data_IF_038262946608
#
_entry.id   IF_038262946608
#
_cell.length_a   1.000
_cell.length_b   1.000
_cell.length_c   1.000
_cell.angle_alpha   90.00
_cell.angle_beta   90.00
_cell.angle_gamma   90.00
#
_symmetry.space_group_name_H-M   'P 1'
#
loop_
_entity.id
_entity.type
_entity.pdbx_description
1 polymer ?
#
# COMPACT_ATOMS: atom_id res chain seq x y z
N UNK A 1 -28.50 11.07 13.07
CA UNK A 1 -27.60 10.29 14.08
C UNK A 1 -25.76 10.99 13.15
N UNK A 2 -25.98 10.67 11.95
CA UNK A 2 -24.82 10.73 10.83
C UNK A 2 -24.18 11.91 11.20
N UNK A 3 -25.28 12.84 10.74
CA UNK A 3 -24.62 14.38 10.59
C UNK A 3 -23.91 14.86 11.65
N UNK A 4 -24.56 14.21 12.80
CA UNK A 4 -23.81 15.15 14.56
C UNK A 4 -22.45 14.14 14.38
N UNK A 5 -22.19 13.47 14.00
CA UNK A 5 -20.85 12.27 14.23
C UNK A 5 -19.63 13.06 13.08
N UNK A 6 -20.25 14.00 11.63
CA UNK A 6 -19.37 14.22 10.66
C UNK A 6 -19.25 15.62 11.33
N UNK A 7 -20.32 16.42 12.04
CA UNK A 7 -19.96 17.43 12.75
C UNK A 7 -18.81 17.40 13.94
N UNK A 8 -18.46 16.22 14.69
CA UNK A 8 -18.00 16.37 15.53
C UNK A 8 -16.42 15.95 15.06
N UNK A 9 -16.24 15.10 13.90
CA UNK A 9 -15.12 15.22 12.98
C UNK A 9 -14.63 16.28 12.59
N UNK A 10 -15.45 17.03 11.90
CA UNK A 10 -15.27 18.21 11.66
C UNK A 10 -14.64 19.28 12.15
N UNK A 11 -14.79 19.43 12.88
CA UNK A 11 -13.79 19.59 14.59
C UNK A 11 -12.29 19.50 14.44
N UNK A 12 -11.89 18.12 14.00
CA UNK A 12 -10.50 17.93 13.68
C UNK A 12 -9.76 18.77 12.47
N UNK A 13 -11.04 19.19 11.35
CA UNK A 13 -10.04 19.71 10.20
C UNK A 13 -9.78 21.31 10.89
N UNK A 14 -10.40 21.39 12.13
CA UNK A 14 -9.03 22.38 13.42
C UNK A 14 -7.61 22.38 12.54
N UNK A 15 -7.03 21.07 12.94
CA UNK A 15 -5.53 20.71 12.68
C UNK A 15 -5.08 20.74 11.71
N UNK A 16 -5.99 20.86 10.51
CA UNK A 16 -5.61 22.02 9.34
C UNK A 16 -5.26 23.03 8.88
N UNK A 17 -6.01 23.66 9.80
CA UNK A 17 -5.81 25.33 10.06
C UNK A 17 -4.37 25.27 10.94
N UNK A 18 -3.74 24.62 11.56
CA UNK A 18 -2.73 24.65 12.53
C UNK A 18 -1.57 24.98 11.82
N UNK A 19 -1.62 23.44 10.70
CA UNK A 19 -0.78 23.17 9.67
C UNK A 19 -0.68 24.27 8.82
N UNK A 20 -1.19 25.53 8.07
CA UNK A 20 -1.59 26.68 7.72
C UNK A 20 -0.49 27.87 8.64
N UNK A 21 -0.41 27.26 9.52
CA UNK A 21 0.54 28.51 10.51
C UNK A 21 1.80 27.73 10.88
N UNK A 22 1.83 26.39 10.44
CA UNK A 22 3.28 25.81 11.06
C UNK A 22 4.30 26.11 9.51
N UNK A 23 5.30 26.86 10.09
CA UNK A 23 6.20 27.35 8.12
C UNK A 23 7.22 26.22 7.82
N UNK A 24 7.03 24.93 9.39
CA UNK A 24 7.36 23.88 8.74
C UNK A 24 6.89 22.94 7.61
N UNK A 25 5.72 22.90 7.87
CA UNK A 25 4.25 21.83 6.76
C UNK A 25 3.88 22.61 5.71
N UNK A 26 4.32 24.19 5.93
CA UNK A 26 4.80 24.73 4.19
C UNK A 26 5.95 24.50 3.46
N UNK A 27 6.83 24.49 3.97
CA UNK A 27 8.48 23.87 3.40
C UNK A 27 8.09 22.36 3.11
N UNK A 28 7.55 21.43 3.98
CA UNK A 28 7.50 19.97 3.65
C UNK A 28 5.98 19.96 2.57
N UNK A 29 4.95 20.63 2.56
CA UNK A 29 4.33 20.71 0.99
C UNK A 29 4.90 21.18 0.10
N UNK A 30 5.87 22.37 0.09
CA UNK A 30 6.31 22.89 -1.46
C UNK A 30 7.65 21.63 -1.68
N UNK A 31 8.46 21.13 -0.90
CA UNK A 31 9.17 19.88 -1.20
C UNK A 31 8.21 18.83 -1.68
N UNK A 32 7.47 18.30 -1.43
CA UNK A 32 6.74 17.54 -1.60
C UNK A 32 6.12 17.83 -3.10
N UNK A 33 5.43 19.23 -3.40
CA UNK A 33 5.12 19.13 -4.28
C UNK A 33 6.32 19.55 -5.98
N UNK A 34 7.46 19.70 -5.30
CA UNK A 34 9.03 19.47 -6.04
C UNK A 34 8.84 18.10 -6.66
N UNK A 35 8.72 17.17 -5.42
CA UNK A 35 9.15 15.91 -5.72
C UNK A 35 7.85 15.16 -6.03
N UNK A 36 6.41 15.65 -6.57
CA UNK A 36 5.60 14.74 -6.85
C UNK A 36 5.64 14.48 -7.67
N UNK A 37 6.57 14.52 -8.87
CA UNK A 37 6.36 14.17 -10.41
C UNK A 37 6.81 12.97 -9.77
N UNK A 38 8.40 13.31 -9.17
CA UNK A 38 9.13 11.40 -8.87
C UNK A 38 8.33 10.28 -8.02
N UNK A 39 7.92 10.88 -7.18
CA UNK A 39 7.26 10.02 -6.24
C UNK A 39 5.82 9.76 -7.20
N UNK A 40 5.29 10.56 -7.98
CA UNK A 40 4.08 9.84 -9.02
C UNK A 40 4.83 8.71 -10.16
N UNK A 41 5.98 9.00 -10.74
CA UNK A 41 6.56 7.80 -11.54
C UNK A 41 6.53 6.58 -10.37
N UNK A 42 7.16 6.91 -9.29
CA UNK A 42 7.48 5.59 -8.06
C UNK A 42 6.37 5.09 -7.71
N UNK A 43 5.18 5.78 -7.51
CA UNK A 43 3.91 5.25 -7.27
C UNK A 43 3.51 4.37 -8.37
N UNK A 44 3.28 4.69 -9.70
CA UNK A 44 2.52 4.28 -11.00
C UNK A 44 3.67 2.81 -11.16
N UNK A 45 4.81 2.93 -10.88
CA UNK A 45 5.68 1.37 -10.80
C UNK A 45 5.68 0.97 -10.02
N UNK A 46 5.29 0.99 -8.37
CA UNK A 46 4.51 0.14 -7.51
C UNK A 46 3.42 -0.31 -8.28
N UNK A 47 2.70 0.71 -8.19
CA UNK A 47 1.26 -0.12 -8.66
C UNK A 47 1.01 -0.98 -9.69
N UNK A 48 1.57 -0.53 -10.77
CA UNK A 48 2.19 -1.59 -12.10
C UNK A 48 2.83 -3.30 -11.43
N UNK A 49 3.35 -3.09 -10.70
CA UNK A 49 3.89 -4.37 -10.03
C UNK A 49 2.62 -5.08 -8.93
N UNK A 50 2.18 -4.58 -8.08
CA UNK A 50 0.90 -4.48 -7.33
C UNK A 50 0.16 -5.20 -7.93
N UNK A 51 -0.15 -5.12 -9.42
CA UNK A 51 -1.30 -5.46 -9.97
C UNK A 51 -0.72 -6.33 -10.49
N UNK A 52 0.32 -6.54 -11.12
CA UNK A 52 0.95 -7.81 -12.31
C UNK A 52 1.17 -9.17 -11.18
N UNK A 53 1.68 -9.14 -9.74
CA UNK A 53 1.96 -9.75 -8.91
C UNK A 53 1.02 -10.22 -8.27
N UNK A 54 -0.40 -9.26 -7.88
CA UNK A 54 -1.30 -10.03 -7.21
C UNK A 54 -1.94 -10.88 -8.51
N UNK A 55 -2.17 -10.64 -9.98
CA UNK A 55 -2.76 -11.58 -10.45
C UNK A 55 -2.25 -12.93 -10.64
N UNK A 56 -0.72 -12.94 -10.71
CA UNK A 56 0.38 -13.97 -10.26
C UNK A 56 -0.10 -14.80 -8.97
N UNK A 57 -0.47 -14.44 -7.90
CA UNK A 57 -0.38 -14.69 -6.59
C UNK A 57 -1.94 -15.37 -6.99
N UNK A 58 -2.89 -14.77 -7.05
CA UNK A 58 -4.45 -15.56 -7.39
C UNK A 58 -4.35 -16.79 -8.09
N UNK A 59 -3.48 -16.32 -9.63
CA UNK A 59 -3.55 -17.69 -10.46
C UNK A 59 -2.99 -19.19 -9.79
N UNK A 60 -1.72 -19.06 -9.27
CA UNK A 60 -1.35 -20.01 -8.60
C UNK A 60 -1.91 -20.57 -7.23
N UNK A 61 -2.69 -19.39 -6.73
CA UNK A 61 -3.45 -19.74 -5.41
C UNK A 61 -5.23 -20.36 -5.72
N UNK A 62 -5.50 -20.26 -6.45
CA UNK A 62 -6.64 -20.23 -6.70
C UNK A 62 -7.25 -21.86 -6.99
N UNK A 63 -6.17 -23.08 -7.39
CA UNK A 63 -6.76 -24.27 -7.05
C UNK A 63 -6.15 -25.17 -5.88
N UNK A 64 -5.74 -24.47 -4.32
CA UNK A 64 -5.59 -24.46 -3.35
C UNK A 64 -7.13 -24.81 -2.22
N UNK A 65 -7.49 -25.07 -1.96
CA UNK A 65 -8.53 -25.24 -0.97
C UNK A 65 -8.57 -24.40 0.21
N UNK A 66 -7.02 -24.59 0.52
CA UNK A 66 -6.46 -23.80 2.21
C UNK A 66 -6.02 -22.19 1.85
N UNK A 67 -6.17 -21.95 0.82
CA UNK A 67 -5.79 -20.69 0.61
C UNK A 67 -6.65 -18.88 0.57
N UNK A 68 -6.26 -18.25 1.41
CA UNK A 68 -6.92 -17.41 1.62
C UNK A 68 -6.91 -16.11 0.97
N UNK A 69 -6.46 -16.26 -0.53
CA UNK A 69 -6.95 -15.32 -1.64
C UNK A 69 -7.70 -15.69 -2.28
N UNK A 70 -8.71 -15.14 -1.90
CA UNK A 70 -10.15 -15.35 -2.49
C UNK A 70 -10.80 -14.67 -3.46
N UNK A 71 -10.08 -13.43 -3.76
CA UNK A 71 -10.32 -12.46 -5.09
C UNK A 71 -9.15 -11.67 -5.09
N UNK A 72 -9.21 -11.16 -6.63
CA UNK A 72 -7.99 -10.31 -6.89
C UNK A 72 -7.90 -8.99 -5.69
N UNK A 73 -8.83 -8.50 -5.02
CA UNK A 73 -8.66 -7.56 -4.07
C UNK A 73 -7.83 -8.15 -2.81
N UNK A 74 -7.78 -9.02 -2.27
CA UNK A 74 -7.22 -9.56 -1.51
C UNK A 74 -5.79 -10.18 -1.75
N UNK A 75 -5.58 -10.58 -3.20
CA UNK A 75 -3.97 -10.21 -3.56
C UNK A 75 -3.68 -9.23 -3.69
N UNK A 76 -4.34 -8.41 -4.39
CA UNK A 76 -4.09 -6.86 -3.94
C UNK A 76 -3.31 -6.45 -2.54
N UNK A 77 -4.35 -6.50 -1.37
CA UNK A 77 -3.73 -6.35 -0.13
C UNK A 77 -2.82 -7.32 0.35
N UNK A 78 -2.53 -8.15 -0.03
CA UNK A 78 -1.49 -8.92 0.28
C UNK A 78 0.36 -7.88 -0.45
N UNK A 79 0.04 -7.70 -1.73
CA UNK A 79 1.22 -7.22 -2.63
C UNK A 79 1.37 -6.00 -1.75
N UNK A 80 0.09 -5.01 -1.52
CA UNK A 80 0.89 -4.04 -0.84
C UNK A 80 1.61 -3.83 0.47
N UNK A 81 0.67 -4.76 1.25
CA UNK A 81 1.58 -4.68 2.93
C UNK A 81 3.33 -5.44 2.66
N UNK A 82 3.35 -6.29 1.44
CA UNK A 82 4.74 -7.23 1.29
C UNK A 82 5.25 -6.20 0.60
N UNK A 83 5.14 -5.49 -0.50
CA UNK A 83 6.33 -4.24 -1.19
C UNK A 83 6.10 -2.91 0.16
N UNK A 84 5.51 -2.93 0.70
CA UNK A 84 5.86 -1.65 1.71
C UNK A 84 6.76 -2.23 3.09
N UNK A 85 7.24 -3.70 2.80
CA UNK A 85 7.29 -4.29 4.10
C UNK A 85 7.09 -4.37 5.20
N UNK A 86 5.96 -4.08 5.18
CA UNK A 86 5.10 -4.35 6.75
C UNK A 86 4.29 -5.65 7.29
N UNK A 87 3.91 -6.97 6.40
CA UNK A 87 4.06 -8.12 6.27
C UNK A 87 3.37 -8.53 7.55
N UNK A 88 2.60 -8.00 7.64
CA UNK A 88 0.98 -8.47 9.02
C UNK A 88 1.03 -10.13 8.66
N UNK A 89 1.51 -10.59 8.16
CA UNK A 89 1.04 -12.34 7.74
C UNK A 89 0.00 -12.98 8.42
N UNK A 90 -1.74 -11.98 7.91
CA UNK A 90 -2.64 -12.10 7.48
C UNK A 90 -3.13 -13.19 6.75
N UNK A 91 -2.35 -12.86 5.44
CA UNK A 91 -2.51 -13.54 4.46
C UNK A 91 -1.28 -14.07 3.73
N UNK A 92 -0.88 -15.13 3.65
CA UNK A 92 0.48 -16.28 3.37
C UNK A 92 0.18 -16.98 2.49
N UNK A 93 1.23 -16.50 1.05
CA UNK A 93 0.95 -18.39 0.23
C UNK A 93 1.14 -19.26 0.79
N UNK A 94 0.18 -20.33 0.31
CA UNK A 94 0.87 -22.13 0.43
C UNK A 94 1.32 -22.99 -0.32
N UNK A 95 1.00 -22.44 -1.33
CA UNK A 95 2.06 -23.37 -2.74
C UNK A 95 3.43 -22.82 -2.68
N UNK A 96 3.71 -23.83 -3.67
CA UNK A 96 5.44 -23.88 -3.56
C UNK A 96 5.76 -22.52 -4.69
N UNK A 97 4.86 -22.77 -5.79
CA UNK A 97 4.98 -21.38 -6.65
C UNK A 97 4.98 -20.03 -6.03
N UNK A 98 4.05 -19.92 -5.32
CA UNK A 98 3.51 -18.72 -4.71
C UNK A 98 4.67 -18.39 -3.99
N UNK A 99 5.55 -19.26 -3.21
CA UNK A 99 6.49 -18.88 -2.10
C UNK A 99 7.71 -18.21 -3.11
N UNK A 100 7.75 -18.95 -4.29
CA UNK A 100 8.94 -17.83 -5.18
C UNK A 100 8.74 -16.81 -5.54
N UNK A 101 7.11 -16.66 -6.15
CA UNK A 101 6.87 -15.37 -6.27
C UNK A 101 7.03 -14.46 -5.40
N UNK A 102 6.39 -14.65 -4.21
CA UNK A 102 7.05 -13.98 -2.74
C UNK A 102 8.65 -13.19 -2.65
N UNK A 103 9.64 -14.48 -3.03
CA UNK A 103 10.78 -14.26 -2.78
C UNK A 103 11.73 -13.15 -3.77
N UNK A 104 10.83 -13.72 -5.28
CA UNK A 104 11.01 -12.30 -5.75
C UNK A 104 10.73 -11.13 -5.87
N UNK A 105 9.41 -11.16 -5.07
CA UNK A 105 8.74 -9.78 -4.93
C UNK A 105 9.46 -9.38 -3.98
N UNK A 106 10.05 -9.64 -2.82
CA UNK A 106 10.47 -9.29 -1.74
C UNK A 106 12.11 -8.86 -2.92
N UNK A 107 12.74 -9.37 -2.95
CA UNK A 107 13.86 -9.15 -3.70
C UNK A 107 13.31 -8.08 -4.97
N UNK A 108 12.51 -7.38 -5.65
CA UNK A 108 12.10 -6.72 -6.42
C UNK A 108 11.84 -5.24 -5.87
N UNK A 109 11.19 -5.38 -4.63
CA UNK A 109 11.38 -4.28 -3.98
C UNK A 109 12.45 -3.66 -3.63
N UNK A 110 12.69 -2.36 -3.82
CA UNK A 110 14.06 -1.85 -3.37
C UNK A 110 14.05 -1.87 -1.93
N UNK A 111 14.93 -2.06 -1.78
CA UNK A 111 15.77 -2.30 -0.36
C UNK A 111 16.02 -1.08 0.55
N UNK A 112 14.19 -0.84 1.03
CA UNK A 112 14.33 0.34 2.34
C UNK A 112 15.23 0.12 3.31
N UNK A 113 16.72 0.77 2.53
CA UNK A 113 17.24 0.18 3.97
C UNK A 113 17.11 1.67 4.69
N UNK A 114 17.00 1.76 5.99
CA UNK A 114 17.27 2.69 7.01
C UNK A 114 18.70 3.17 7.15
#
# INVERSE_FOLDING_TARGET
MLVVRVMRLARVARIFKLARYSTGLRAFGDTMKKSITELSMLGMFLLTGIMLFSTAMYFFERDEPNSKFYSIPAACWWCVITMTTVGYGDLVPVTAGCNLIHSFLVLWTPPIYF
#
